data_IF_668900003898
#
_entry.id   IF_668900003898
#
_cell.length_a   1.000
_cell.length_b   1.000
_cell.length_c   1.000
_cell.angle_alpha   90.00
_cell.angle_beta   90.00
_cell.angle_gamma   90.00
#
_symmetry.space_group_name_H-M   'P 1'
#
loop_
_entity.id
_entity.type
_entity.pdbx_description
1 polymer ?
#
# COMPACT_ATOMS: atom_id res chain seq x y z
N UNK A 1 -19.98 8.48 -0.26
CA UNK A 1 -18.79 8.13 -1.31
C UNK A 1 -18.95 8.74 -2.69
N UNK A 2 -20.40 8.66 -3.30
CA UNK A 2 -20.15 9.39 -4.24
C UNK A 2 -19.43 10.95 -4.76
N UNK A 3 -19.48 11.60 -3.84
CA UNK A 3 -19.05 13.06 -3.81
C UNK A 3 -18.06 13.01 -3.69
N UNK A 4 -17.05 12.06 -2.52
CA UNK A 4 -15.50 11.56 -2.84
C UNK A 4 -14.75 11.27 -4.34
N UNK A 5 -16.22 10.48 -5.20
CA UNK A 5 -15.62 10.15 -6.54
C UNK A 5 -15.73 11.11 -7.22
N UNK A 6 -16.79 12.21 -7.25
CA UNK A 6 -16.70 13.37 -7.83
C UNK A 6 -15.66 14.33 -8.12
N UNK A 7 -15.10 14.76 -6.47
CA UNK A 7 -14.25 15.44 -6.43
C UNK A 7 -12.52 14.59 -6.97
N UNK A 8 -12.82 13.51 -6.44
CA UNK A 8 -11.62 12.71 -7.28
C UNK A 8 -11.46 12.90 -8.84
N UNK A 9 -12.35 13.05 -9.49
CA UNK A 9 -12.18 13.50 -11.21
C UNK A 9 -11.90 14.69 -11.11
N UNK A 10 -12.12 15.95 -10.42
CA UNK A 10 -11.62 17.10 -10.43
C UNK A 10 -10.70 17.05 -10.98
N UNK A 11 -9.94 17.14 -11.81
CA UNK A 11 -8.40 17.52 -12.09
C UNK A 11 -7.76 19.02 -11.52
N UNK A 12 -8.64 19.91 -11.32
CA UNK A 12 -8.60 21.14 -11.05
C UNK A 12 -8.45 21.39 -9.37
N UNK A 13 -8.99 20.69 -9.09
CA UNK A 13 -9.06 20.82 -7.61
C UNK A 13 -7.81 20.07 -7.08
N UNK A 14 -6.97 21.47 -6.28
CA UNK A 14 -5.73 20.58 -5.54
C UNK A 14 -5.77 19.91 -4.23
N UNK A 15 -7.12 19.92 -3.67
CA UNK A 15 -6.98 19.27 -2.43
C UNK A 15 -7.53 18.05 -2.74
N UNK A 16 -7.89 17.41 -4.12
CA UNK A 16 -8.08 16.24 -4.49
C UNK A 16 -8.11 14.68 -3.73
N UNK A 17 -6.86 14.91 -3.22
CA UNK A 17 -6.13 13.60 -2.13
C UNK A 17 -7.61 14.01 -0.65
N UNK A 18 -7.89 15.11 -0.68
CA UNK A 18 -8.31 14.96 0.43
C UNK A 18 -9.84 13.91 0.23
N UNK A 19 -9.93 13.65 -1.05
CA UNK A 19 -11.34 12.63 -1.38
C UNK A 19 -10.83 11.46 -1.65
N UNK A 20 -9.15 10.75 -1.58
CA UNK A 20 -8.66 9.70 -1.38
C UNK A 20 -8.40 9.19 0.12
N UNK A 21 -8.39 10.51 0.71
CA UNK A 21 -8.67 10.15 2.48
C UNK A 21 -10.05 9.66 2.50
N UNK A 22 -11.17 10.14 2.42
CA UNK A 22 -12.47 10.06 2.46
C UNK A 22 -12.67 8.69 2.12
N UNK A 23 -12.55 8.11 0.53
CA UNK A 23 -12.82 6.93 0.02
C UNK A 23 -11.85 5.79 1.35
N UNK A 24 -11.11 5.82 1.71
CA UNK A 24 -10.15 4.73 2.73
C UNK A 24 -11.03 4.67 3.38
N UNK A 25 -12.04 5.44 4.10
CA UNK A 25 -13.30 5.27 5.20
C UNK A 25 -14.23 4.47 5.13
N UNK A 26 -14.60 4.28 3.74
CA UNK A 26 -15.58 3.24 3.49
C UNK A 26 -14.96 1.71 3.39
N UNK A 27 -13.62 1.26 3.88
CA UNK A 27 -13.20 0.45 3.74
C UNK A 27 -12.77 -0.45 2.14
N UNK A 28 -13.14 -1.93 2.47
CA UNK A 28 -13.09 -2.87 1.29
C UNK A 28 -13.89 -2.41 -0.14
N UNK A 29 -15.28 -1.52 0.58
CA UNK A 29 -15.78 -1.40 -0.88
C UNK A 29 -15.44 0.14 -1.60
N UNK A 30 -14.16 0.52 -1.34
CA UNK A 30 -13.16 1.47 -1.98
C UNK A 30 -12.15 1.24 -2.70
N UNK A 31 -11.61 -0.30 -2.45
CA UNK A 31 -10.61 -0.97 -3.18
C UNK A 31 -10.45 -0.79 -4.19
N UNK A 32 -11.70 -0.92 -5.29
CA UNK A 32 -10.87 -0.30 -6.68
C UNK A 32 -10.40 0.93 -7.20
N UNK A 33 -11.23 2.02 -6.26
CA UNK A 33 -11.71 3.28 -6.46
C UNK A 33 -10.22 3.73 -6.12
N UNK A 34 -9.38 3.37 -5.11
CA UNK A 34 -8.08 3.24 -4.21
C UNK A 34 -6.89 2.70 -5.43
N UNK A 35 -7.52 1.73 -5.79
CA UNK A 35 -6.16 1.23 -7.08
C UNK A 35 -6.20 1.97 -8.06
N UNK A 36 -7.53 2.63 -8.39
CA UNK A 36 -7.15 3.79 -9.70
C UNK A 36 -6.44 5.07 -9.33
N UNK A 37 -6.50 5.33 -7.81
CA UNK A 37 -5.87 6.50 -7.67
C UNK A 37 -4.34 6.45 -7.03
N UNK A 38 -3.92 5.03 -7.13
CA UNK A 38 -2.33 4.17 -7.41
C UNK A 38 -1.69 5.24 -8.67
N UNK A 39 -2.60 5.59 -10.10
CA UNK A 39 -2.31 5.47 -11.15
C UNK A 39 -2.21 7.21 -11.69
N UNK A 40 -2.67 8.38 -10.47
CA UNK A 40 -2.86 9.50 -10.85
C UNK A 40 -1.59 9.92 -10.69
N UNK A 41 -1.83 11.10 -11.49
CA UNK A 41 -0.54 12.10 -12.14
C UNK A 41 0.19 12.85 -10.46
N UNK A 42 -1.12 13.01 -9.60
CA UNK A 42 -0.73 13.99 -8.59
C UNK A 42 -0.45 13.06 -7.65
N UNK A 43 1.26 13.26 -7.27
CA UNK A 43 1.67 12.28 -6.26
C UNK A 43 1.32 12.21 -4.93
N UNK A 44 0.21 13.14 -4.55
CA UNK A 44 -0.07 13.12 -2.95
C UNK A 44 -1.43 12.77 -3.36
N UNK A 45 -2.01 12.02 -4.21
CA UNK A 45 -3.27 11.21 -4.78
C UNK A 45 -2.97 10.03 -4.33
N UNK A 46 -1.70 9.73 -5.12
CA UNK A 46 -0.85 8.09 -5.21
C UNK A 46 -0.59 7.86 -3.82
N UNK A 47 0.31 8.72 -2.60
CA UNK A 47 0.69 8.74 -1.50
C UNK A 47 -0.56 7.90 -0.69
N UNK A 48 -1.87 9.05 -0.86
CA UNK A 48 -2.65 9.01 0.24
C UNK A 48 -3.90 7.36 0.09
N UNK A 49 -3.22 7.15 -1.41
CA UNK A 49 -4.04 6.25 -1.68
C UNK A 49 -3.01 4.40 -1.00
N UNK A 50 -2.05 4.75 -1.29
CA UNK A 50 -1.07 3.68 -1.08
C UNK A 50 -1.45 3.34 0.58
N UNK A 51 -1.58 5.00 1.62
CA UNK A 51 -2.05 4.89 3.13
C UNK A 51 -3.39 4.51 3.23
N UNK A 52 -4.46 4.87 2.40
CA UNK A 52 -5.65 4.02 2.56
C UNK A 52 -5.65 2.54 2.47
N UNK A 53 -4.82 2.29 1.76
CA UNK A 53 -5.35 0.53 1.27
C UNK A 53 -4.26 -0.08 2.50
N UNK A 54 -2.51 0.26 2.56
CA UNK A 54 -2.42 -0.04 3.54
C UNK A 54 -3.12 -0.06 5.41
N UNK A 55 -4.40 1.01 5.30
CA UNK A 55 -5.06 0.74 6.28
C UNK A 55 -6.17 -0.02 6.76
N UNK A 56 -6.76 -0.11 5.21
CA UNK A 56 -7.89 -1.17 4.88
C UNK A 56 -7.43 -1.95 5.67
N UNK A 57 -5.77 -3.03 5.40
CA UNK A 57 -5.19 -4.13 5.67
C UNK A 57 -6.10 -5.41 5.02
N UNK A 58 -6.70 -4.87 3.88
CA UNK A 58 -7.40 -5.95 2.70
C UNK A 58 -6.15 -6.87 1.74
N UNK A 59 -5.98 -8.25 2.10
CA UNK A 59 -5.09 -8.96 1.24
C UNK A 59 -5.33 -8.51 -0.19
N UNK A 60 -6.21 -8.22 -0.52
CA UNK A 60 -6.67 -7.99 -2.25
C UNK A 60 -5.87 -6.36 -2.63
N UNK A 61 -5.28 -5.75 -1.94
CA UNK A 61 -4.76 -4.72 -1.70
C UNK A 61 -2.93 -5.21 -2.48
N UNK A 62 -2.68 -5.99 -1.66
CA UNK A 62 -1.28 -6.51 -2.11
C UNK A 62 -0.64 -6.41 -3.60
N UNK A 63 -1.66 -7.13 -4.26
CA UNK A 63 -1.17 -7.25 -6.22
C UNK A 63 -1.54 -5.46 -6.52
N UNK A 64 -2.31 -4.85 -5.54
CA UNK A 64 -2.38 -3.56 -6.10
C UNK A 64 -1.14 -2.54 -5.76
N UNK A 65 -0.55 -2.87 -4.79
CA UNK A 65 0.44 -2.25 -4.21
C UNK A 65 1.84 -3.16 -4.70
N UNK A 66 1.88 -3.89 -5.24
CA UNK A 66 3.19 -4.33 -5.59
C UNK A 66 4.04 -3.77 -6.62
N UNK A 67 3.47 -2.96 -7.72
CA UNK A 67 3.75 -2.41 -8.86
C UNK A 67 4.05 -0.63 -8.22
N UNK A 68 3.68 -0.40 -7.06
CA UNK A 68 4.18 0.93 -6.52
C UNK A 68 5.54 0.89 -5.82
N UNK A 69 5.86 0.14 -5.52
CA UNK A 69 7.20 -0.39 -4.79
C UNK A 69 8.09 -0.06 -5.78
N UNK A 70 7.82 0.24 -7.33
CA UNK A 70 8.56 0.62 -8.24
C UNK A 70 8.29 2.22 -8.85
N UNK A 71 7.61 2.87 -7.90
CA UNK A 71 7.18 4.58 -8.64
C UNK A 71 8.60 5.55 -8.42
N UNK A 72 8.41 6.35 -9.16
CA UNK A 72 9.35 7.39 -9.09
C UNK A 72 9.59 8.22 -8.12
N UNK A 73 8.74 8.04 -6.96
CA UNK A 73 8.73 9.17 -5.98
C UNK A 73 9.07 8.46 -5.03
N UNK A 74 10.27 8.97 -4.44
CA UNK A 74 10.84 7.98 -3.16
C UNK A 74 10.10 7.65 -2.02
N UNK A 75 9.26 8.88 -1.73
CA UNK A 75 8.12 9.00 -0.30
C UNK A 75 6.72 8.06 -1.11
N UNK A 76 6.49 7.73 -2.09
CA UNK A 76 5.48 6.23 -2.51
C UNK A 76 6.30 5.23 -2.33
N UNK A 77 7.32 5.26 -2.50
CA UNK A 77 7.87 3.85 -2.27
C UNK A 77 7.79 3.47 -1.48
N UNK A 78 8.49 4.11 -0.27
CA UNK A 78 8.32 4.11 1.22
C UNK A 78 6.97 3.37 1.84
N UNK A 79 6.14 4.52 1.63
CA UNK A 79 4.88 4.67 1.85
C UNK A 79 4.43 2.89 1.76
N UNK A 80 4.44 2.32 0.43
CA UNK A 80 3.75 1.61 -0.31
C UNK A 80 4.87 0.26 0.80
N UNK A 81 6.25 -0.09 1.23
CA UNK A 81 6.78 -0.81 1.80
C UNK A 81 6.12 -0.74 2.97
N UNK A 82 5.70 -0.08 3.59
CA UNK A 82 4.81 0.20 5.28
C UNK A 82 3.61 -0.04 4.95
N UNK A 83 2.72 0.11 3.94
CA UNK A 83 1.60 -0.52 3.89
C UNK A 83 1.67 -1.90 3.31
N UNK A 84 2.59 -2.56 2.78
CA UNK A 84 2.46 -3.56 2.59
C UNK A 84 3.55 -4.49 4.13
N UNK A 85 4.09 -3.87 4.64
CA UNK A 85 4.57 -4.46 6.66
C UNK A 85 2.65 -4.66 6.73
N UNK A 86 1.98 -3.30 6.50
CA UNK A 86 1.14 -3.39 7.78
C UNK A 86 -0.15 -4.48 7.56
N UNK A 87 -0.28 -4.63 5.91
CA UNK A 87 -1.07 -5.66 5.96
C UNK A 87 -0.76 -7.08 5.73
N UNK A 88 0.55 -7.29 5.50
CA UNK A 88 1.20 -8.72 5.86
C UNK A 88 0.76 -9.88 5.37
N UNK A 89 1.07 -11.08 5.79
CA UNK A 89 0.91 -12.41 5.32
C UNK A 89 1.98 -12.28 4.01
N UNK A 90 1.85 -13.87 3.52
CA UNK A 90 3.26 -14.89 2.59
C UNK A 90 3.04 -13.88 1.38
N UNK A 91 2.04 -13.48 1.10
CA UNK A 91 2.18 -12.24 -0.34
C UNK A 91 2.84 -11.06 -0.44
N UNK A 92 2.12 -11.00 0.50
CA UNK A 92 2.95 -9.23 1.31
C UNK A 92 4.59 -9.14 1.21
N UNK A 93 5.38 -10.26 1.90
CA UNK A 93 6.52 -11.18 2.04
C UNK A 93 7.19 -11.17 0.90
N UNK A 94 6.62 -11.58 0.07
CA UNK A 94 6.75 -12.06 -1.63
C UNK A 94 7.32 -11.25 -2.42
N UNK A 95 6.14 -9.93 -2.05
CA UNK A 95 6.02 -8.92 -3.13
C UNK A 95 7.34 -7.89 -2.51
N UNK A 96 7.40 -7.98 -1.17
CA UNK A 96 8.34 -7.03 -0.36
C UNK A 96 10.03 -7.39 -0.70
N UNK A 97 10.33 -9.29 -0.94
CA UNK A 97 11.48 -9.25 -1.27
C UNK A 97 11.39 -9.28 -2.37
N UNK A 98 10.99 -9.43 -3.31
CA UNK A 98 11.08 -9.33 -4.88
C UNK A 98 11.71 -7.99 -5.09
N UNK A 99 10.76 -7.15 -4.69
CA UNK A 99 11.49 -5.47 -4.58
C UNK A 99 12.70 -5.15 -3.69
N UNK A 100 12.94 -6.03 -2.94
CA UNK A 100 14.77 -5.98 -1.88
C UNK A 100 15.51 -6.36 -3.09
N UNK A 101 15.21 -7.63 -3.97
CA UNK A 101 16.52 -7.78 -4.68
C UNK A 101 16.56 -7.11 -6.10
N UNK A 102 15.68 -6.05 -6.20
CA UNK A 102 15.77 -5.00 -7.24
C UNK A 102 17.17 -4.00 -7.22
N UNK A 103 17.74 -3.76 -8.53
CA UNK A 103 18.45 -2.72 -8.11
C UNK A 103 18.37 -1.02 -7.28
N UNK A 104 16.92 -0.80 -6.85
CA UNK A 104 16.63 -0.32 -5.85
C UNK A 104 16.60 0.36 -4.70
N UNK A 105 18.36 0.32 -4.42
CA UNK A 105 18.90 0.65 -3.13
C UNK A 105 18.12 1.88 -1.96
N UNK A 106 17.47 2.52 -2.67
CA UNK A 106 16.85 3.16 -1.41
C UNK A 106 15.45 2.98 -0.75
N UNK A 107 14.66 1.58 -1.43
CA UNK A 107 13.19 0.72 -0.53
C UNK A 107 13.72 -0.21 0.29
N UNK A 108 15.10 -0.51 0.35
CA UNK A 108 15.73 -1.73 0.62
C UNK A 108 15.75 -1.43 2.65
N UNK A 109 16.08 -0.64 2.91
CA UNK A 109 15.61 -0.85 4.52
C UNK A 109 14.22 -0.60 4.99
N UNK A 110 13.75 0.04 3.76
CA UNK A 110 12.18 -0.06 4.40
C UNK A 110 11.48 -1.21 4.42
N UNK A 111 11.94 -1.95 3.34
CA UNK A 111 11.63 -3.12 2.87
C UNK A 111 11.90 -4.52 3.83
N UNK A 112 13.48 -4.41 4.59
CA UNK A 112 13.73 -4.87 5.77
C UNK A 112 12.83 -4.79 7.06
N UNK A 113 12.54 -3.53 7.53
CA UNK A 113 11.82 -3.50 8.34
C UNK A 113 10.19 -4.28 8.66
N UNK A 114 9.77 -3.43 6.79
CA UNK A 114 8.35 -4.59 6.70
C UNK A 114 8.58 -6.09 6.85
N UNK A 115 9.61 -6.51 6.32
CA UNK A 115 9.59 -8.09 6.36
C UNK A 115 9.89 -8.40 7.78
N UNK A 116 10.45 -7.77 8.82
CA UNK A 116 10.65 -7.84 9.94
C UNK A 116 9.32 -8.05 10.74
N UNK A 117 8.63 -6.61 10.48
CA UNK A 117 7.29 -6.52 11.27
C UNK A 117 6.18 -7.78 10.59
N UNK A 118 6.20 -8.29 8.97
CA UNK A 118 5.60 -9.59 9.15
C UNK A 118 5.80 -10.68 9.59
N UNK A 119 6.59 -10.77 9.92
CA UNK A 119 7.81 -12.24 11.15
C UNK A 119 7.63 -11.79 11.95
N UNK A 120 7.50 -10.88 12.81
CA UNK A 120 7.18 -10.86 14.44
C UNK A 120 5.80 -11.09 14.18
N UNK A 121 4.69 -10.52 13.05
CA UNK A 121 3.22 -10.99 13.48
C UNK A 121 2.49 -12.45 13.26
N UNK A 122 3.67 -13.11 12.56
CA UNK A 122 3.96 -14.66 12.31
C UNK A 122 3.95 -15.14 13.55
N UNK A 123 5.17 -14.71 13.84
CA UNK A 123 5.59 -15.57 15.33
C UNK A 123 4.79 -15.04 16.31
N UNK A 124 4.00 -14.45 16.75
CA UNK A 124 3.17 -13.79 17.54
C UNK A 124 1.19 -14.68 17.29
N UNK A 125 1.81 -14.89 16.01
CA UNK A 125 0.00 -15.90 15.96
C UNK A 125 -0.06 -17.68 16.48
N UNK A 126 0.13 -17.81 17.39
CA UNK A 126 -0.05 -19.16 17.82
C UNK A 126 -0.87 -20.04 16.80
N UNK A 127 -0.16 -20.81 16.12
CA UNK A 127 -0.64 -21.98 15.23
C UNK A 127 0.02 -22.31 14.19
N UNK A 128 1.44 -21.38 13.55
CA UNK A 128 2.24 -22.14 12.76
C UNK A 128 2.99 -23.13 13.13
N UNK A 129 3.16 -24.49 13.86
CA UNK A 129 4.07 -25.37 13.66
C UNK A 129 4.44 -25.48 12.59
N UNK A 130 5.97 -25.52 13.45
CA UNK A 130 7.00 -25.71 12.09
C UNK A 130 7.15 -27.29 12.35
N UNK A 131 6.60 -27.96 11.17
CA UNK A 131 6.96 -29.25 11.04
C UNK A 131 8.57 -29.27 10.61
N UNK A 132 9.05 -30.36 11.46
CA UNK A 132 10.58 -30.08 11.19
C UNK A 132 10.85 -30.79 9.65
#
# INVERSE_FOLDING_TARGET
>A
MEQALLDLKNRVRPERWKSVVTLGTFGEPALEYLHHALHDEDKWVRFFAVDALGKIGSKNSVDYLTQTLMDEDQDIRWVTASALGKIGGPRAAHALQQAYNSDNAFVKIFIAEALEKITAEEITAPGIAVSQ
#
